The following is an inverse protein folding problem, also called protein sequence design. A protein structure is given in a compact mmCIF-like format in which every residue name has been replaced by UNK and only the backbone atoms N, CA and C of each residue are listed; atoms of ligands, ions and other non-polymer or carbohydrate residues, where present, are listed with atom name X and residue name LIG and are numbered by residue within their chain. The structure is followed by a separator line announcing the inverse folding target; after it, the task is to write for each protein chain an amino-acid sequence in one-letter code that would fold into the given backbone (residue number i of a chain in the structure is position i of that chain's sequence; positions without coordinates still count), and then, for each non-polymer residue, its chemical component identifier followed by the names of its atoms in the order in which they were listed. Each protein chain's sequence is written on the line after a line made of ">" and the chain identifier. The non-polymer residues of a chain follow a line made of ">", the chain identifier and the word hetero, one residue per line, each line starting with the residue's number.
data_IF_510818263609
#
_entry.id   IF_510818263609
#
_cell.length_a   1.000
_cell.length_b   1.000
_cell.length_c   1.000
_cell.angle_alpha   90.00
_cell.angle_beta   90.00
_cell.angle_gamma   90.00
#
_symmetry.space_group_name_H-M   'P 1'
#
loop_
_entity.id
_entity.type
_entity.pdbx_description
1 polymer ?
#
# COMPACT_ATOMS: atom_id res chain seq x y z
N UNK A 1 17.63 2.64 -6.44
CA UNK A 1 17.22 2.12 -7.32
C UNK A 1 16.08 2.77 -7.89
N UNK A 2 15.71 2.71 -9.33
CA UNK A 2 14.99 3.17 -9.80
C UNK A 2 14.83 2.93 -11.34
N UNK A 3 13.45 2.70 -11.70
CA UNK A 3 12.08 2.77 -10.83
C UNK A 3 12.38 1.81 -9.83
N UNK A 4 11.31 1.85 -8.68
CA UNK A 4 10.77 1.04 -7.74
C UNK A 4 9.82 0.48 -8.46
N UNK A 5 9.62 -1.22 -8.36
CA UNK A 5 8.58 -1.42 -9.03
C UNK A 5 7.48 -2.89 -8.08
N UNK A 6 6.68 -2.47 -7.40
CA UNK A 6 5.76 -3.57 -7.07
C UNK A 6 4.92 -4.20 -7.60
N UNK A 7 4.93 -5.89 -7.51
CA UNK A 7 3.84 -6.30 -8.53
C UNK A 7 2.58 -7.04 -7.39
N UNK A 8 1.84 -6.91 -7.87
CA UNK A 8 0.55 -7.66 -7.29
C UNK A 8 0.39 -8.91 -7.70
N UNK A 9 -0.60 -9.74 -7.33
CA UNK A 9 -1.63 -10.90 -7.88
C UNK A 9 -2.53 -10.74 -7.11
N UNK A 10 -3.91 -10.96 -7.61
CA UNK A 10 -4.79 -10.90 -7.45
C UNK A 10 -5.85 -12.43 -7.16
N UNK A 11 -5.81 -12.58 -5.53
CA UNK A 11 -6.07 -13.90 -5.20
C UNK A 11 -7.29 -14.33 -4.69
N UNK A 12 -8.23 -13.29 -5.12
CA UNK A 12 -9.61 -13.07 -5.01
C UNK A 12 -9.53 -12.16 -6.57
N UNK A 13 -10.90 -12.51 -6.89
CA UNK A 13 -11.49 -11.39 -7.75
C UNK A 13 -11.91 -9.81 -7.01
N UNK A 14 -11.09 -8.57 -8.00
CA UNK A 14 -11.24 -7.72 -7.06
C UNK A 14 -12.40 -6.48 -8.30
N UNK A 15 -13.55 -6.55 -7.11
CA UNK A 15 -14.65 -5.66 -7.92
C UNK A 15 -13.75 -4.38 -8.71
N UNK A 16 -14.73 -4.31 -9.42
CA UNK A 16 -14.68 -3.03 -10.32
C UNK A 16 -15.11 -1.66 -9.10
N UNK A 17 -14.31 -0.80 -9.57
CA UNK A 17 -14.19 0.63 -8.50
C UNK A 17 -13.56 -0.11 -7.11
N UNK A 18 -13.42 -0.93 -6.61
CA UNK A 18 -12.16 -1.19 -5.33
C UNK A 18 -11.27 -0.22 -5.48
N UNK A 19 -10.58 0.15 -4.67
CA UNK A 19 -9.66 0.95 -4.44
C UNK A 19 -8.70 0.16 -2.76
N UNK A 20 -7.62 0.14 -3.63
CA UNK A 20 -6.62 -0.60 -3.29
C UNK A 20 -5.39 0.43 -3.23
N UNK A 21 -4.91 0.48 -1.73
CA UNK A 21 -3.33 1.29 -1.33
C UNK A 21 -2.23 0.56 -0.85
N UNK A 22 -1.13 1.01 -1.27
CA UNK A 22 0.05 1.01 -1.03
C UNK A 22 1.12 2.17 -0.01
N UNK A 23 1.57 1.81 1.01
CA UNK A 23 2.50 2.50 1.22
C UNK A 23 3.97 1.90 1.90
N UNK A 24 4.75 2.65 1.58
CA UNK A 24 6.28 2.35 2.54
C UNK A 24 6.28 2.62 3.45
N UNK A 25 5.51 3.48 4.29
CA UNK A 25 5.04 4.37 5.62
C UNK A 25 4.98 3.30 7.12
N UNK A 26 5.86 3.20 7.77
CA UNK A 26 5.88 2.31 9.11
C UNK A 26 4.23 2.62 9.86
N UNK A 27 4.13 1.35 10.02
CA UNK A 27 2.88 1.16 10.92
C UNK A 27 2.88 1.54 12.09
N UNK A 28 2.48 2.30 13.30
CA UNK A 28 2.47 2.42 14.54
C UNK A 28 1.48 1.40 15.62
N UNK A 29 0.98 0.54 14.94
CA UNK A 29 -0.15 -0.05 16.00
C UNK A 29 -1.18 0.40 15.63
N UNK A 30 -1.51 1.71 15.23
CA UNK A 30 -2.82 2.72 14.91
C UNK A 30 -2.96 3.20 13.98
N UNK A 31 -2.09 3.71 12.87
CA UNK A 31 -2.15 4.55 12.03
C UNK A 31 -0.72 4.06 11.41
N UNK A 32 -0.56 4.72 10.01
CA UNK A 32 1.22 5.23 9.30
C UNK A 32 0.94 6.34 9.70
N UNK A 33 2.56 6.55 9.98
CA UNK A 33 3.22 7.70 9.41
C UNK A 33 2.81 8.06 8.56
N UNK A 34 3.07 9.41 8.62
CA UNK A 34 2.52 10.64 6.61
C UNK A 34 3.92 11.36 6.49
N UNK A 35 4.73 10.55 6.73
CA UNK A 35 6.43 11.14 5.97
C UNK A 35 6.52 9.93 4.77
N UNK A 36 5.92 8.98 4.82
CA UNK A 36 6.33 8.77 3.54
C UNK A 36 5.16 8.45 2.26
N UNK A 37 5.54 7.78 1.63
CA UNK A 37 4.80 7.13 0.37
C UNK A 37 3.68 6.68 -0.05
N UNK A 38 2.12 7.20 -0.13
CA UNK A 38 0.92 6.49 -0.61
C UNK A 38 0.84 6.13 -1.75
N UNK A 39 0.46 5.11 -2.43
CA UNK A 39 -0.37 5.38 -3.52
C UNK A 39 -1.31 4.51 -3.65
N UNK A 40 -2.17 4.70 -4.39
CA UNK A 40 -3.57 4.06 -4.86
C UNK A 40 -4.26 3.97 -5.98
N UNK A 41 -4.57 2.57 -5.85
CA UNK A 41 -4.96 1.85 -7.41
C UNK A 41 -6.54 1.72 -7.06
N UNK A 42 -7.09 2.16 -8.18
CA UNK A 42 -8.80 1.97 -8.56
C UNK A 42 -9.13 0.82 -9.35
N UNK A 43 -9.53 -0.24 -9.30
CA UNK A 43 -9.95 -1.17 -10.23
C UNK A 43 -10.75 -0.82 -11.31
N UNK A 44 -10.17 -1.13 -12.69
CA UNK A 44 -10.90 -1.09 -13.84
C UNK A 44 -12.37 -1.34 -13.87
N UNK A 45 -13.47 -0.34 -14.82
CA UNK A 45 -14.55 -1.01 -15.05
C UNK A 45 -14.34 -2.81 -15.45
N UNK A 46 -15.43 -3.29 -14.67
CA UNK A 46 -15.31 -5.02 -14.55
C UNK A 46 -14.48 -5.63 -14.23
N UNK A 47 -13.40 -4.59 -13.04
CA UNK A 47 -12.63 -5.82 -12.19
C UNK A 47 -11.60 -6.40 -12.56
N UNK A 48 -11.10 -6.98 -11.64
CA UNK A 48 -10.01 -7.23 -12.19
C UNK A 48 -10.55 -9.41 -11.44
N UNK A 49 -9.90 -9.92 -12.25
CA UNK A 49 -10.12 -11.58 -11.98
C UNK A 49 -9.42 -12.00 -10.72
N UNK A 50 -9.52 -13.02 -9.90
CA UNK A 50 -8.40 -14.22 -9.51
C UNK A 50 -7.51 -14.43 -10.72
N UNK A 51 -5.91 -14.31 -10.29
CA UNK A 51 -5.06 -14.75 -10.79
C UNK A 51 -4.60 -13.53 -11.37
N UNK A 52 -5.01 -12.53 -11.97
CA UNK A 52 -4.55 -11.36 -12.29
C UNK A 52 -3.04 -10.49 -11.91
N UNK A 53 -2.12 -10.53 -12.94
CA UNK A 53 -1.00 -10.01 -12.44
C UNK A 53 -0.92 -8.50 -12.99
N UNK A 54 -0.65 -7.66 -11.99
CA UNK A 54 -0.92 -6.29 -11.79
C UNK A 54 0.70 -5.24 -11.14
N UNK A 55 0.74 -3.95 -11.56
CA UNK A 55 1.81 -3.51 -10.87
C UNK A 55 1.92 -2.24 -10.66
N UNK A 56 2.96 -1.10 -10.25
CA UNK A 56 3.25 0.21 -10.08
C UNK A 56 4.90 -0.04 -10.62
N UNK A 57 5.05 1.25 -11.50
CA UNK A 57 6.56 1.09 -11.98
C UNK A 57 7.10 1.00 -13.09
N UNK A 58 6.66 -0.37 -13.48
CA UNK A 58 7.40 -1.08 -14.65
C UNK A 58 6.35 -0.77 -16.19
N UNK A 59 6.31 -0.27 -16.79
CA UNK A 59 5.90 -0.09 -17.64
C UNK A 59 5.16 -1.22 -18.58
N UNK A 60 5.61 -2.35 -18.97
CA UNK A 60 5.40 -3.65 -19.34
C UNK A 60 4.36 -3.98 -18.11
N UNK A 61 4.31 -4.26 -16.62
CA UNK A 61 3.29 -4.28 -15.98
C UNK A 61 1.71 -3.69 -16.58
N UNK A 62 0.53 -4.52 -16.43
CA UNK A 62 -0.84 -3.76 -16.43
C UNK A 62 -1.08 -3.30 -15.43
N UNK A 63 -1.72 -2.11 -16.13
CA UNK A 63 -2.14 -1.24 -14.57
C UNK A 63 -1.20 -0.20 -14.03
N UNK A 64 0.27 -0.48 -14.37
CA UNK A 64 1.49 0.44 -13.98
C UNK A 64 1.08 1.87 -14.32
N UNK A 65 0.75 2.56 -14.52
CA UNK A 65 0.32 3.92 -14.85
C UNK A 65 -0.97 4.03 -13.82
N UNK A 66 -1.39 2.85 -13.43
CA UNK A 66 -2.78 3.47 -13.09
C UNK A 66 -3.04 3.75 -11.34
N UNK A 67 -1.89 4.11 -10.81
CA UNK A 67 -1.98 4.49 -9.18
C UNK A 67 -1.46 6.04 -9.37
N UNK A 68 -2.50 6.60 -8.56
CA UNK A 68 -2.28 7.28 -8.15
C UNK A 68 -1.76 8.20 -6.73
N UNK A 69 -1.15 9.33 -6.87
CA UNK A 69 -0.28 9.34 -5.23
C UNK A 69 -1.76 10.46 -4.60
N UNK A 70 -1.65 9.78 -3.53
CA UNK A 70 -2.02 10.13 -2.38
C UNK A 70 -1.77 10.16 -0.83
N UNK A 71 -0.34 10.24 -1.03
CA UNK A 71 0.36 10.89 -0.08
C UNK A 71 1.44 11.05 -0.28
N UNK A 72 2.39 12.09 0.50
CA UNK A 72 3.88 12.10 0.44
C UNK A 72 4.57 11.46 -1.31
N UNK A 73 5.96 10.79 -0.94
CA UNK A 73 6.56 10.40 -2.38
C UNK A 73 6.97 9.26 -1.93
N UNK A 74 6.96 7.83 -2.57
CA UNK A 74 6.68 6.52 -2.66
C UNK A 74 8.42 6.33 -2.47
N UNK A 75 9.31 5.53 -2.15
CA UNK A 75 10.56 5.36 -2.69
C UNK A 75 11.35 4.49 -2.30
N UNK A 76 11.73 2.76 -2.52
CA UNK A 76 12.33 1.87 -1.67
C UNK A 76 13.78 1.75 -1.50
N UNK A 77 14.07 1.70 -0.09
CA UNK A 77 15.45 1.46 0.04
C UNK A 77 15.80 0.34 -0.25
N UNK A 78 17.20 -0.27 -0.67
CA UNK A 78 17.70 -1.85 -0.44
C UNK A 78 17.63 -2.31 0.86
N UNK A 79 17.07 -1.91 1.82
CA UNK A 79 16.96 -2.22 3.01
C UNK A 79 16.29 -1.58 4.06
N UNK A 80 15.62 -2.53 5.28
CA UNK A 80 15.00 -1.74 6.42
C UNK A 80 13.53 -1.47 6.13
N UNK A 81 13.05 -1.77 4.85
CA UNK A 81 11.45 -0.74 4.86
C UNK A 81 10.48 -2.28 4.54
N UNK A 82 9.09 -1.50 4.87
CA UNK A 82 8.29 -2.61 4.64
C UNK A 82 7.07 -1.84 3.99
N UNK A 83 6.50 -2.72 2.85
CA UNK A 83 5.59 -2.44 2.24
C UNK A 83 4.15 -2.73 2.92
N UNK A 84 3.12 -1.98 2.97
CA UNK A 84 2.09 -2.35 3.51
C UNK A 84 0.38 -2.02 2.49
N UNK A 85 -0.46 -3.21 2.55
CA UNK A 85 -1.03 -3.26 1.00
C UNK A 85 -2.15 -3.09 2.28
N UNK A 86 -2.98 -2.38 1.56
CA UNK A 86 -4.36 -2.01 2.65
C UNK A 86 -5.99 -1.35 1.37
N UNK A 87 -6.85 -1.75 2.11
CA UNK A 87 -7.90 -1.07 1.60
C UNK A 87 -8.43 -0.61 2.83
N UNK A 88 -9.35 0.64 2.54
CA UNK A 88 -9.91 1.98 3.48
C UNK A 88 -11.68 1.30 4.42
N UNK A 89 -11.73 1.06 5.39
CA UNK A 89 -13.04 0.67 5.75
C UNK A 89 -13.72 1.03 5.56
N UNK A 90 -15.10 1.84 4.93
CA UNK A 90 -16.19 2.99 5.49
C UNK A 90 -16.38 2.59 6.99
N UNK A 91 -16.19 3.37 7.78
CA UNK A 91 -16.62 3.37 9.23
C UNK A 91 -17.95 4.40 9.14
N UNK A 92 -18.78 3.12 8.79
CA UNK A 92 -19.95 3.65 8.70
C UNK A 92 -20.84 4.23 10.36
N UNK A 93 -20.18 4.51 11.78
CA UNK A 93 -20.09 5.19 12.49
C UNK A 93 -19.87 6.65 12.77
N UNK A 94 -19.27 6.75 11.82
CA UNK A 94 -18.40 8.08 12.15
C UNK A 94 -18.20 8.62 11.25
N UNK A 95 -18.44 8.09 9.46
CA UNK A 95 -18.49 8.96 8.51
C UNK A 95 -17.65 9.33 7.81
N UNK A 96 -16.45 8.59 8.70
CA UNK A 96 -14.90 8.63 8.47
C UNK A 96 -14.25 7.51 7.93
N UNK A 97 -13.95 7.70 6.11
CA UNK A 97 -13.44 6.71 5.41
C UNK A 97 -12.18 6.23 5.41
N UNK A 98 -11.54 6.01 6.98
CA UNK A 98 -10.45 6.33 6.81
C UNK A 98 -9.35 5.66 7.87
N UNK A 99 -9.97 4.73 8.03
CA UNK A 99 -9.49 3.70 8.76
C UNK A 99 -8.85 2.51 7.46
N UNK A 100 -7.49 2.04 7.57
CA UNK A 100 -6.80 1.11 7.01
C UNK A 100 -7.42 -0.41 8.03
N UNK A 101 -7.73 -1.29 6.44
CA UNK A 101 -8.03 -2.83 6.68
C UNK A 101 -6.54 -3.18 5.88
N UNK A 102 -6.00 -4.24 6.55
CA UNK A 102 -4.83 -4.59 6.06
C UNK A 102 -5.16 -5.50 5.09
N UNK A 103 -4.49 -5.93 3.74
CA UNK A 103 -4.73 -6.68 3.09
C UNK A 103 -3.65 -7.63 2.99
N UNK A 104 -1.97 -6.67 3.07
CA UNK A 104 -1.15 -7.78 3.11
C UNK A 104 0.14 -6.93 3.78
N UNK A 105 1.28 -7.51 3.80
CA UNK A 105 2.40 -6.36 4.33
C UNK A 105 3.37 -7.45 3.69
N UNK A 106 4.71 -6.81 3.40
CA UNK A 106 5.63 -7.25 3.39
C UNK A 106 7.13 -6.51 3.66
N UNK A 107 8.23 -7.22 4.34
CA UNK A 107 9.24 -6.66 5.17
C UNK A 107 10.28 -7.17 4.36
N UNK A 108 11.26 -6.31 4.10
CA UNK A 108 12.76 -6.82 3.28
C UNK A 108 13.45 -6.02 4.50
N UNK A 109 14.30 -7.25 4.73
CA UNK A 109 15.68 -7.29 5.44
C UNK A 109 15.91 -6.57 6.49
N UNK A 110 14.59 -6.21 6.94
CA UNK A 110 14.41 -5.08 8.10
C UNK A 110 13.47 -5.68 9.73
N UNK A 111 12.73 -6.86 9.29
CA UNK A 111 12.02 -7.14 10.52
C UNK A 111 10.39 -6.14 10.89
N UNK A 112 9.54 -7.06 11.39
CA UNK A 112 8.70 -6.24 11.89
C UNK A 112 8.76 -5.48 12.66
N UNK A 113 8.88 -3.87 13.28
CA UNK A 113 8.75 -3.48 14.14
C UNK A 113 7.66 -3.46 15.22
N UNK A 114 7.74 -3.42 16.74
CA UNK A 114 7.28 -3.50 17.34
C UNK A 114 5.51 -2.46 17.79
N UNK A 115 4.57 -2.74 18.05
CA UNK A 115 3.74 -1.80 17.89
C UNK A 115 3.97 -0.94 19.06
N UNK A 116 3.66 0.46 18.68
CA UNK A 116 4.39 1.39 19.43
C UNK A 116 3.31 2.43 19.50
N UNK A 117 2.83 3.45 20.80
CA UNK A 117 2.48 4.17 20.54
C UNK A 117 3.15 5.60 20.29
N UNK A 118 4.41 5.88 20.70
CA UNK A 118 5.71 6.53 19.94
C UNK A 118 5.44 6.27 18.68
N UNK A 119 5.27 7.04 17.88
CA UNK A 119 5.68 7.14 16.42
C UNK A 119 7.18 7.39 15.91
N UNK A 120 7.75 7.62 16.80
CA UNK A 120 9.20 8.72 16.69
C UNK A 120 9.97 7.32 17.00
N UNK A 121 9.28 6.28 17.63
CA UNK A 121 10.59 4.70 17.54
C UNK A 121 10.60 4.08 16.18
N UNK A 122 9.48 4.47 15.37
CA UNK A 122 10.03 3.84 13.94
C UNK A 122 10.73 4.44 13.14
N UNK A 123 11.34 4.20 13.17
CA UNK A 123 12.81 4.53 12.69
C UNK A 123 12.18 4.82 10.70
N UNK A 124 12.66 6.46 9.71
CA UNK A 124 12.61 5.91 8.72
C UNK A 124 14.38 5.73 8.10
N UNK A 125 13.84 4.86 7.07
CA UNK A 125 15.85 4.63 6.19
C UNK A 125 15.79 5.83 5.16
#
# INVERSE_FOLDING_TARGET
>A
DNPDVVVFVALAGVPDGAEIYFTDSAWTGTEFKTNEGVKKFTAPAGGLSAGTVFGYGDSLLPHSSSWASAGGTFSLSASGEAIHVYCLDANTATGQNDIPYHLSALSYSGGWAQPSPDASSFTTT
#
